data_IF_441676258564
#
_entry.id   IF_441676258564
#
_cell.length_a   1.000
_cell.length_b   1.000
_cell.length_c   1.000
_cell.angle_alpha   90.00
_cell.angle_beta   90.00
_cell.angle_gamma   90.00
#
_symmetry.space_group_name_H-M   'P 1'
#
loop_
_entity.id
_entity.type
_entity.pdbx_description
1 polymer ?
#
# COMPACT_ATOMS: atom_id res chain seq x y z
N UNK A 1 -12.34 13.53 -1.08
CA UNK A 1 -12.00 13.61 -2.45
C UNK A 1 -12.67 13.68 -3.47
N UNK A 2 -12.19 14.30 -4.97
CA UNK A 2 -13.30 14.47 -5.91
C UNK A 2 -13.48 13.70 -6.35
N UNK A 3 -14.91 13.58 -6.66
CA UNK A 3 -15.51 12.34 -7.48
C UNK A 3 -15.12 11.92 -8.86
N UNK A 4 -14.32 13.29 -9.71
CA UNK A 4 -14.21 12.73 -10.86
C UNK A 4 -12.59 11.89 -10.64
N UNK A 5 -12.06 11.72 -9.53
CA UNK A 5 -10.96 11.28 -10.01
C UNK A 5 -10.66 9.72 -8.90
N UNK A 6 -11.97 9.59 -8.35
CA UNK A 6 -12.37 8.58 -7.62
C UNK A 6 -12.86 7.42 -9.31
N UNK A 7 -14.18 8.44 -10.00
CA UNK A 7 -14.35 7.51 -10.96
C UNK A 7 -12.92 7.08 -12.33
N UNK A 8 -12.38 8.13 -12.54
CA UNK A 8 -11.16 7.72 -13.32
C UNK A 8 -10.16 6.51 -12.60
N UNK A 9 -10.11 6.82 -11.48
CA UNK A 9 -9.20 5.59 -10.66
C UNK A 9 -10.12 4.41 -10.81
N UNK A 10 -11.45 4.14 -10.59
CA UNK A 10 -12.09 3.04 -10.95
C UNK A 10 -12.31 2.32 -12.12
N UNK A 11 -12.64 3.52 -13.19
CA UNK A 11 -12.21 2.76 -14.71
C UNK A 11 -10.99 2.18 -15.33
N UNK A 12 -10.05 3.16 -14.10
CA UNK A 12 -8.55 2.26 -14.41
C UNK A 12 -8.59 1.04 -13.92
N UNK A 13 -8.63 1.04 -13.17
CA UNK A 13 -8.53 -0.55 -12.20
C UNK A 13 -9.32 -1.75 -13.27
N UNK A 14 -10.56 -1.41 -13.79
CA UNK A 14 -11.64 -2.06 -14.40
C UNK A 14 -10.63 -2.68 -15.69
N UNK A 15 -10.16 -1.59 -16.05
CA UNK A 15 -9.21 -2.00 -17.50
C UNK A 15 -8.34 -2.58 -17.13
N UNK A 16 -8.04 -3.10 -15.95
CA UNK A 16 -6.99 -3.80 -15.37
C UNK A 16 -7.59 -5.17 -14.91
N UNK A 17 -8.79 -5.81 -15.12
CA UNK A 17 -9.11 -6.73 -13.83
C UNK A 17 -9.80 -6.52 -13.04
N UNK A 18 -9.78 -5.59 -12.13
CA UNK A 18 -9.39 -4.88 -10.97
C UNK A 18 -11.02 -4.04 -10.61
N UNK A 19 -11.60 -4.06 -9.34
CA UNK A 19 -12.50 -3.25 -8.73
C UNK A 19 -11.91 -2.09 -7.96
N UNK A 20 -12.31 -0.98 -8.27
CA UNK A 20 -11.58 -0.20 -6.68
C UNK A 20 -13.48 0.12 -6.04
N UNK A 21 -12.85 -0.12 -4.73
CA UNK A 21 -13.91 -0.41 -3.39
C UNK A 21 -13.74 0.79 -2.79
N UNK A 22 -14.67 1.82 -2.27
CA UNK A 22 -15.01 2.50 -1.33
C UNK A 22 -15.49 2.14 -0.15
N UNK A 23 -14.75 1.71 0.80
CA UNK A 23 -15.13 1.09 1.95
C UNK A 23 -16.19 1.72 3.10
N UNK A 24 -17.42 0.94 3.48
CA UNK A 24 -17.80 2.46 4.90
C UNK A 24 -16.85 2.68 5.74
N UNK A 25 -17.72 3.33 6.59
CA UNK A 25 -16.84 3.58 7.71
C UNK A 25 -16.62 2.22 8.48
N UNK A 26 -17.54 1.31 9.03
CA UNK A 26 -17.27 0.32 9.73
C UNK A 26 -16.59 -0.71 8.83
N UNK A 27 -16.16 -0.62 7.77
CA UNK A 27 -15.41 -1.44 6.92
C UNK A 27 -14.60 -0.95 6.92
N UNK A 28 -13.73 -0.15 6.72
CA UNK A 28 -12.86 1.01 7.38
C UNK A 28 -12.18 0.28 8.46
N UNK A 29 -12.89 0.48 9.39
CA UNK A 29 -12.54 -0.24 10.91
C UNK A 29 -11.95 -1.71 10.97
N UNK A 30 -12.83 -2.04 9.93
CA UNK A 30 -12.32 -4.11 9.96
C UNK A 30 -10.74 -3.88 9.12
N UNK A 31 -10.87 -3.21 8.05
CA UNK A 31 -10.05 -3.12 7.17
C UNK A 31 -8.42 -2.59 8.28
N UNK A 32 -8.53 -1.70 9.02
CA UNK A 32 -7.66 -1.02 9.64
C UNK A 32 -7.40 -1.97 10.93
N UNK A 33 -8.82 -2.62 11.35
CA UNK A 33 -8.09 -3.65 12.30
C UNK A 33 -7.04 -4.97 11.61
N UNK A 34 -7.66 -5.37 10.60
CA UNK A 34 -6.74 -6.62 10.27
C UNK A 34 -5.45 -6.03 9.93
N UNK A 35 -5.53 -4.68 9.37
CA UNK A 35 -3.79 -4.17 9.45
C UNK A 35 -3.02 -4.03 10.42
N UNK A 36 -3.89 -3.83 11.51
CA UNK A 36 -3.15 -3.60 12.41
C UNK A 36 -2.61 -5.02 12.77
N UNK A 37 -3.18 -6.12 13.17
CA UNK A 37 -3.26 -7.41 13.26
C UNK A 37 -1.97 -8.29 12.68
N UNK A 38 -2.28 -7.92 11.38
CA UNK A 38 -1.20 -7.88 10.24
C UNK A 38 0.78 -7.93 10.38
N UNK A 39 0.68 -6.45 10.75
CA UNK A 39 1.79 -5.97 11.52
C UNK A 39 2.40 -6.03 12.82
N UNK A 40 1.47 -6.07 14.08
CA UNK A 40 1.84 -7.19 14.46
C UNK A 40 2.27 -9.00 14.87
N UNK A 41 1.38 -9.12 13.82
CA UNK A 41 2.46 -10.23 13.43
C UNK A 41 3.69 -10.44 12.25
N UNK A 42 3.34 -9.65 11.49
CA UNK A 42 4.72 -9.51 10.64
C UNK A 42 6.17 -8.49 11.67
N UNK A 43 6.02 -8.35 13.06
CA UNK A 43 7.06 -7.56 13.84
C UNK A 43 7.72 -8.53 14.49
N UNK A 44 6.55 -9.12 14.81
CA UNK A 44 6.50 -10.38 16.40
C UNK A 44 7.54 -11.94 15.62
N UNK A 45 7.19 -12.06 14.44
CA UNK A 45 7.78 -12.91 13.29
C UNK A 45 8.91 -13.10 12.91
N UNK A 46 10.13 -13.93 14.10
CA UNK A 46 11.31 -13.63 13.71
C UNK A 46 11.75 -13.87 12.14
N UNK A 47 11.42 -14.81 11.29
CA UNK A 47 11.76 -14.80 9.93
C UNK A 47 11.01 -13.50 9.11
N UNK A 48 10.19 -13.64 9.43
CA UNK A 48 9.34 -12.25 8.31
C UNK A 48 10.03 -10.68 9.13
N UNK A 49 10.56 -10.50 10.54
CA UNK A 49 10.68 -9.39 10.66
C UNK A 49 12.62 -9.15 10.42
N UNK A 50 13.43 -10.88 10.08
CA UNK A 50 14.61 -10.78 9.68
C UNK A 50 14.85 -10.48 8.04
N UNK A 51 13.80 -10.77 7.63
CA UNK A 51 13.24 -10.03 5.69
C UNK A 51 13.14 -9.00 5.65
N UNK A 52 12.40 -7.98 6.68
CA UNK A 52 11.71 -6.63 6.35
C UNK A 52 12.90 -5.56 6.90
N UNK A 53 14.19 -6.44 8.28
CA UNK A 53 15.07 -5.78 7.76
C UNK A 53 16.45 -6.14 6.84
N UNK A 54 16.12 -6.88 6.43
CA UNK A 54 17.08 -7.22 5.37
C UNK A 54 16.63 -6.06 4.30
N UNK A 55 15.61 -6.08 3.72
CA UNK A 55 15.08 -5.27 2.64
C UNK A 55 15.08 -3.67 3.16
N UNK A 56 15.34 -3.58 4.40
CA UNK A 56 15.06 -1.86 5.00
C UNK A 56 16.61 -1.57 5.15
N UNK A 57 17.65 -2.36 5.25
CA UNK A 57 19.02 -2.25 5.96
C UNK A 57 19.84 -2.58 4.94
N UNK A 58 19.44 -3.03 3.14
CA UNK A 58 19.86 -3.34 2.34
C UNK A 58 21.31 -2.81 1.95
N UNK A 59 22.47 -3.26 1.79
CA UNK A 59 23.96 -3.07 1.33
C UNK A 59 24.01 -1.15 1.39
N UNK A 60 24.12 -0.24 2.47
CA UNK A 60 24.44 0.97 2.01
C UNK A 60 25.05 1.68 1.26
N UNK A 61 25.51 0.83 0.50
CA UNK A 61 26.57 0.84 -0.95
C UNK A 61 25.66 0.32 -2.27
N UNK A 62 24.73 0.07 -2.06
CA UNK A 62 23.40 -0.68 -3.07
C UNK A 62 22.44 0.03 -3.55
N UNK A 63 22.47 1.36 -4.12
CA UNK A 63 21.18 2.41 -4.74
C UNK A 63 19.88 1.67 -5.26
N UNK A 64 18.87 1.71 -4.39
CA UNK A 64 17.74 1.04 -4.57
C UNK A 64 17.05 -0.04 -4.00
N UNK A 65 17.32 -0.13 -2.60
CA UNK A 65 17.07 -0.92 -1.62
C UNK A 65 16.72 -0.23 -0.47
N UNK A 66 15.18 -0.89 -0.16
CA UNK A 66 14.72 -0.05 1.26
C UNK A 66 13.67 1.34 0.43
N UNK A 67 12.94 2.00 1.42
CA UNK A 67 12.32 2.70 1.25
C UNK A 67 13.24 3.97 1.75
N UNK A 68 14.12 3.62 2.86
CA UNK A 68 15.12 4.79 3.45
C UNK A 68 14.35 6.43 4.12
N UNK A 69 14.22 7.29 3.56
CA UNK A 69 13.74 8.21 3.81
C UNK A 69 12.12 8.75 3.59
N UNK A 70 11.88 7.70 2.44
CA UNK A 70 11.01 7.55 2.08
C UNK A 70 9.59 6.99 2.86
N UNK A 71 10.35 6.12 3.92
CA UNK A 71 9.79 5.21 4.93
C UNK A 71 8.46 6.33 5.37
N UNK A 72 8.52 7.32 6.29
CA UNK A 72 7.33 8.48 6.45
C UNK A 72 7.37 7.80 8.08
N UNK A 73 6.99 9.35 8.72
CA UNK A 73 6.20 9.07 10.06
C UNK A 73 5.91 7.73 10.31
N UNK A 74 5.18 6.95 11.78
CA UNK A 74 4.57 6.45 12.07
C UNK A 74 3.44 7.54 12.63
N UNK A 75 2.16 6.78 12.76
CA UNK A 75 0.69 7.32 13.29
C UNK A 75 0.96 7.80 14.64
N UNK A 76 1.35 9.14 15.28
CA UNK A 76 1.13 9.33 16.53
C UNK A 76 0.06 9.05 17.54
N UNK A 77 -1.19 8.57 16.95
CA UNK A 77 -2.52 8.32 17.70
C UNK A 77 -2.77 7.23 17.79
N UNK A 78 -1.75 6.35 16.72
CA UNK A 78 -1.65 4.73 16.89
C UNK A 78 -3.09 4.12 15.95
N UNK A 79 -3.55 4.90 15.22
CA UNK A 79 -5.13 4.68 14.58
C UNK A 79 -4.60 4.09 13.40
N UNK A 80 -3.98 4.82 12.45
CA UNK A 80 -3.69 4.23 11.32
C UNK A 80 -2.16 3.12 11.40
N UNK A 81 -2.24 1.99 11.17
CA UNK A 81 -1.27 1.39 11.09
C UNK A 81 -0.82 1.19 9.67
N UNK A 82 0.54 2.21 9.92
CA UNK A 82 1.98 2.62 8.98
C UNK A 82 2.77 1.36 8.91
N UNK A 83 3.73 1.05 8.39
CA UNK A 83 4.35 0.09 8.09
C UNK A 83 5.55 0.38 8.65
N UNK A 84 6.18 -0.24 9.69
CA UNK A 84 7.32 -0.61 10.05
C UNK A 84 8.11 -1.08 9.14
N UNK A 85 8.85 -0.84 8.35
CA UNK A 85 9.99 -1.50 7.49
C UNK A 85 11.02 -2.12 8.18
N UNK A 86 11.64 -1.67 9.23
CA UNK A 86 12.94 -1.87 9.94
C UNK A 86 12.33 -3.54 10.97
N UNK A 87 11.04 -3.67 10.89
CA UNK A 87 10.58 -4.47 12.21
C UNK A 87 10.95 -3.84 13.55
N UNK A 88 11.28 -2.90 14.19
CA UNK A 88 11.67 -2.36 15.26
C UNK A 88 10.69 -3.16 16.31
N UNK A 89 11.16 -3.90 17.37
CA UNK A 89 10.11 -4.16 18.56
C UNK A 89 9.48 -3.25 18.92
N UNK A 90 9.91 -2.10 19.33
CA UNK A 90 9.21 -1.12 19.59
C UNK A 90 8.86 -0.18 18.74
N UNK A 91 8.09 0.42 18.35
CA UNK A 91 7.70 1.42 17.31
C UNK A 91 8.07 2.62 17.53
N UNK A 92 7.98 3.03 19.15
CA UNK A 92 7.84 4.36 19.49
C UNK A 92 9.59 4.79 19.42
N UNK A 93 10.35 3.72 18.93
CA UNK A 93 11.49 4.70 18.21
C UNK A 93 11.34 5.05 16.95
N UNK A 94 10.32 5.34 16.31
CA UNK A 94 10.34 5.73 14.83
C UNK A 94 9.46 6.92 15.12
N UNK A 95 9.97 8.43 14.75
CA UNK A 95 9.20 9.67 14.24
C UNK A 95 7.63 9.36 13.79
N UNK A 96 6.85 10.10 14.97
CA UNK A 96 5.50 9.99 14.57
C UNK A 96 5.07 11.55 14.64
N UNK A 97 4.01 11.31 13.32
CA UNK A 97 3.17 12.66 13.23
C UNK A 97 1.49 12.51 13.68
N UNK A 98 0.65 13.36 14.00
CA UNK A 98 -0.93 13.31 13.75
C UNK A 98 -1.40 13.08 12.46
N UNK A 99 -2.03 11.96 12.02
CA UNK A 99 -2.45 11.95 11.05
C UNK A 99 -3.99 12.03 11.33
N UNK A 100 -5.05 11.64 9.65
CA UNK A 100 -6.18 12.17 9.47
C UNK A 100 -6.73 11.19 10.68
N UNK A 101 -8.13 11.56 11.29
CA UNK A 101 -8.90 10.67 12.21
C UNK A 101 -9.96 9.87 10.97
N UNK A 102 -10.20 10.68 10.16
CA UNK A 102 -10.87 9.24 9.43
C UNK A 102 -9.75 9.25 7.78
N UNK A 103 -9.26 7.96 7.48
CA UNK A 103 -8.68 8.00 6.30
C UNK A 103 -9.72 7.54 4.93
N UNK A 104 -9.64 8.66 4.33
CA UNK A 104 -9.78 7.88 3.01
C UNK A 104 -9.63 6.71 1.93
N UNK A 105 -9.86 5.79 2.64
CA UNK A 105 -9.41 4.29 2.02
C UNK A 105 -10.03 3.91 0.62
N UNK A 106 -9.10 3.19 -0.18
CA UNK A 106 -9.84 2.35 -1.22
C UNK A 106 -9.03 0.99 -1.38
N UNK A 107 -10.13 -0.14 -1.71
CA UNK A 107 -9.50 -1.27 -1.61
C UNK A 107 -9.68 -1.40 -3.04
N UNK A 108 -8.19 -2.06 -3.48
CA UNK A 108 -8.31 -2.59 -5.45
C UNK A 108 -8.38 -4.42 -4.99
N UNK A 109 -9.75 -4.53 -5.51
CA UNK A 109 -9.92 -6.26 -5.27
C UNK A 109 -10.32 -6.87 -7.00
N UNK A 110 -9.84 -7.63 -6.95
CA UNK A 110 -10.14 -8.98 -7.73
C UNK A 110 -10.86 -10.40 -7.70
N UNK A 111 -11.12 -10.90 -8.96
CA UNK A 111 -12.79 -11.40 -8.88
C UNK A 111 -11.76 -12.88 -8.13
N UNK A 112 -10.36 -13.40 -8.28
CA UNK A 112 -9.77 -14.18 -7.90
C UNK A 112 -8.42 -14.00 -7.13
N UNK A 113 -7.59 -15.20 -6.33
CA UNK A 113 -6.42 -14.53 -5.61
C UNK A 113 -5.31 -15.34 -6.33
N UNK A 114 -5.53 -15.59 -7.46
CA UNK A 114 -4.34 -16.65 -8.87
C UNK A 114 -3.35 -15.30 -8.58
N UNK A 115 -2.03 -16.09 -9.03
CA UNK A 115 -0.93 -15.64 -9.36
C UNK A 115 -0.97 -14.40 -10.50
N UNK A 116 -2.06 -15.01 -11.86
CA UNK A 116 -2.32 -13.58 -12.42
C UNK A 116 -2.62 -12.55 -12.34
N UNK A 117 -3.69 -12.75 -10.58
CA UNK A 117 -4.46 -11.49 -10.87
C UNK A 117 -3.34 -10.61 -9.86
N UNK A 118 -2.48 -11.34 -9.31
CA UNK A 118 -1.72 -10.61 -8.07
C UNK A 118 -0.57 -9.42 -9.44
N UNK A 119 -0.33 -9.95 -10.46
CA UNK A 119 0.19 -9.12 -11.88
C UNK A 119 -0.55 -8.16 -12.24
N UNK A 120 -1.47 -8.33 -12.89
CA UNK A 120 -2.00 -7.77 -13.70
C UNK A 120 -2.19 -6.28 -13.43
N UNK A 121 -2.85 -6.65 -12.00
CA UNK A 121 -3.46 -5.04 -11.79
C UNK A 121 -2.07 -4.17 -10.73
N UNK A 122 -1.17 -4.59 -10.67
CA UNK A 122 0.46 -4.23 -10.66
C UNK A 122 0.67 -3.40 -12.29
N UNK A 123 1.05 -3.91 -13.17
CA UNK A 123 1.75 -3.53 -14.10
C UNK A 123 0.94 -2.06 -14.80
N UNK A 124 -0.29 -2.33 -14.85
CA UNK A 124 -0.67 -0.92 -15.65
C UNK A 124 -1.65 -0.01 -14.26
N UNK A 125 -2.13 -0.71 -13.27
CA UNK A 125 -2.18 0.59 -11.79
C UNK A 125 -1.09 1.70 -12.05
N UNK A 126 0.40 0.70 -12.27
CA UNK A 126 1.01 1.92 -12.68
C UNK A 126 1.03 3.41 -13.07
N UNK A 127 0.43 2.88 -14.28
CA UNK A 127 -0.36 3.96 -15.10
C UNK A 127 -1.05 5.04 -14.53
N UNK A 128 -1.80 4.63 -13.91
CA UNK A 128 -2.62 5.31 -12.88
C UNK A 128 -2.43 6.18 -12.09
N UNK A 129 -1.15 6.05 -11.38
CA UNK A 129 -0.42 6.56 -10.37
C UNK A 129 0.51 7.70 -11.05
N UNK A 130 0.45 7.62 -12.55
CA UNK A 130 1.19 8.89 -13.24
C UNK A 130 0.47 9.82 -13.69
N UNK A 131 -0.95 10.23 -13.47
CA UNK A 131 -1.88 11.36 -13.96
C UNK A 131 -0.80 12.21 -13.14
N UNK A 132 -0.73 13.28 -14.00
CA UNK A 132 0.00 14.20 -13.71
C UNK A 132 -1.08 15.63 -12.62
N UNK A 133 -0.16 15.76 -11.42
CA UNK A 133 -0.94 16.93 -10.87
C UNK A 133 -1.36 18.26 -11.28
N UNK A 134 -2.76 18.01 -11.42
CA UNK A 134 -3.40 19.30 -12.27
C UNK A 134 -3.44 19.84 -10.46
N UNK A 135 -2.94 20.66 -10.14
CA UNK A 135 -2.22 21.76 -9.31
C UNK A 135 -2.70 21.11 -7.55
N UNK A 136 -1.71 20.84 -6.85
CA UNK A 136 -1.58 20.84 -5.52
C UNK A 136 -2.22 19.39 -4.92
N UNK A 137 -2.35 18.36 -6.00
CA UNK A 137 -2.78 16.85 -5.45
C UNK A 137 -1.18 16.28 -5.63
N UNK A 138 -0.78 15.78 -4.16
CA UNK A 138 0.64 15.76 -3.88
C UNK A 138 -0.26 14.00 -3.03
N UNK A 139 -0.09 13.04 -4.04
CA UNK A 139 -0.71 11.27 -3.93
C UNK A 139 -0.17 11.06 -2.94
N UNK A 140 -0.28 10.89 -2.16
CA UNK A 140 0.62 9.53 -1.28
C UNK A 140 -0.01 8.46 -1.10
N UNK A 141 0.15 7.70 -2.41
CA UNK A 141 -0.02 6.19 -2.72
C UNK A 141 0.52 5.58 -1.82
N UNK A 142 -0.17 5.04 -0.63
CA UNK A 142 0.09 4.10 0.29
C UNK A 142 -0.52 2.94 -0.63
N UNK A 143 0.44 2.27 -1.19
CA UNK A 143 0.29 1.05 -2.03
C UNK A 143 0.88 0.16 -0.89
N UNK A 144 -0.27 -0.84 -0.17
CA UNK A 144 0.12 -1.48 0.43
C UNK A 144 -0.40 -2.96 -0.45
N UNK A 145 0.23 -4.05 -0.98
CA UNK A 145 0.31 -5.45 -1.11
C UNK A 145 0.20 -5.92 -0.10
N UNK A 146 -0.90 -7.24 0.34
CA UNK A 146 -1.14 -7.28 1.63
C UNK A 146 -1.18 -8.84 1.07
N UNK A 147 0.14 -9.82 1.98
CA UNK A 147 0.19 -11.16 2.11
C UNK A 147 0.04 -11.94 2.67
N UNK A 148 -1.47 -12.44 2.92
CA UNK A 148 -2.18 -12.39 4.65
C UNK A 148 -3.81 -12.78 3.85
N UNK A 149 -3.64 -14.72 4.10
CA UNK A 149 -5.16 -14.74 3.90
C UNK A 149 -5.97 -14.23 4.68
N UNK A 150 -5.86 -13.23 5.63
CA UNK A 150 -6.80 -13.03 6.39
C UNK A 150 -7.93 -12.00 6.31
N UNK A 151 -8.12 -11.52 5.21
CA UNK A 151 -8.26 -10.76 4.79
C UNK A 151 -9.85 -10.96 3.31
N UNK A 152 -9.50 -11.97 2.53
CA UNK A 152 -10.34 -12.79 2.09
C UNK A 152 -11.51 -12.67 2.38
N UNK A 153 -12.20 -12.55 3.92
CA UNK A 153 -13.86 -12.74 4.30
C UNK A 153 -14.16 -11.34 5.14
N UNK A 154 -13.10 -10.19 4.84
CA UNK A 154 -13.61 -8.83 5.52
C UNK A 154 -15.10 -8.22 4.95
N UNK A 155 -15.17 -8.31 3.88
CA UNK A 155 -16.04 -7.81 2.83
C UNK A 155 -17.51 -8.77 1.82
N UNK A 156 -17.58 -9.83 2.97
CA UNK A 156 -18.32 -10.49 2.70
C UNK A 156 -20.20 -9.15 2.94
N UNK A 157 -20.62 -8.79 1.66
CA UNK A 157 -21.62 -7.80 2.17
C UNK A 157 -20.63 -6.29 2.02
N UNK A 158 -21.07 -5.53 0.53
CA UNK A 158 -22.33 -4.86 0.43
C UNK A 158 -22.13 -4.38 -1.20
N UNK A 159 -21.64 -5.58 -1.46
CA UNK A 159 -21.37 -4.80 -3.65
C UNK A 159 -21.93 -5.90 -4.23
N UNK A 160 -23.03 -5.85 -4.29
CA UNK A 160 -24.47 -6.38 -5.16
C UNK A 160 -24.17 -7.90 -5.71
N UNK A 161 -23.41 -8.62 -4.55
CA UNK A 161 -23.03 -10.30 -4.58
C UNK A 161 -21.62 -10.19 -4.98
N UNK A 162 -20.52 -8.98 -5.26
CA UNK A 162 -19.60 -9.28 -5.56
C UNK A 162 -18.22 -9.80 -4.81
N UNK A 163 -18.23 -11.26 -4.72
CA UNK A 163 -17.12 -11.45 -3.51
C UNK A 163 -16.34 -11.69 -4.30
N UNK A 164 -15.43 -10.48 -4.36
CA UNK A 164 -13.60 -10.26 -4.73
C UNK A 164 -12.69 -10.64 -3.93
N UNK A 165 -11.29 -10.21 -3.86
CA UNK A 165 -10.24 -10.58 -2.93
C UNK A 165 -9.15 -9.03 -3.13
N UNK A 166 -9.89 -8.83 -2.05
CA UNK A 166 -8.92 -7.43 -1.72
C UNK A 166 -7.16 -7.59 -1.62
N UNK A 167 -6.57 -7.18 -3.14
CA UNK A 167 -5.24 -7.38 -3.43
C UNK A 167 -4.68 -6.53 -2.83
N UNK A 168 -5.03 -5.08 -2.50
CA UNK A 168 -4.44 -3.95 -2.05
C UNK A 168 -5.15 -2.80 -0.95
N UNK A 169 -4.74 -2.06 -0.31
CA UNK A 169 -5.47 -1.29 0.26
C UNK A 169 -4.56 0.35 -0.05
N UNK A 170 -5.08 1.39 -0.29
CA UNK A 170 -4.43 2.49 -0.50
C UNK A 170 -5.39 3.56 0.54
N UNK A 171 -4.42 4.32 0.88
CA UNK A 171 -4.90 5.77 1.70
C UNK A 171 -4.68 6.58 0.56
N UNK A 172 -5.83 7.63 0.47
CA UNK A 172 -5.86 8.53 -0.51
C UNK A 172 -6.01 10.02 0.33
N UNK A 173 -4.95 11.14 0.18
CA UNK A 173 -4.99 11.99 0.88
C UNK A 173 -4.36 13.23 -0.17
N UNK A 174 -4.19 14.16 0.79
CA UNK A 174 -3.58 15.26 0.42
C UNK A 174 -2.23 15.67 1.17
N UNK A 175 -1.15 15.51 1.03
CA UNK A 175 0.23 16.03 1.88
C UNK A 175 1.13 16.62 0.52
N UNK A 176 2.06 16.97 1.77
CA UNK A 176 3.40 17.61 0.90
C UNK A 176 3.95 16.22 0.26
N UNK A 177 5.02 16.54 -0.81
CA UNK A 177 5.62 15.64 -2.07
C UNK A 177 6.53 15.25 -0.72
N UNK A 178 6.84 13.66 -0.58
CA UNK A 178 7.52 12.97 -0.08
C UNK A 178 9.06 12.77 -0.68
N UNK A 179 10.06 12.39 -0.15
CA UNK A 179 11.32 12.39 -0.70
C UNK A 179 11.29 11.02 -1.53
N UNK A 180 12.23 11.08 -2.92
CA UNK A 180 12.28 10.10 -3.42
C UNK A 180 13.00 8.92 -3.59
N UNK A 181 12.13 7.84 -3.89
CA UNK A 181 12.85 6.81 -3.01
C UNK A 181 13.74 5.99 -4.03
N UNK A 182 14.81 5.88 -3.67
CA UNK A 182 15.98 5.39 -4.25
C UNK A 182 16.12 4.48 -5.20
N UNK A 183 16.03 4.53 -6.80
CA UNK A 183 16.03 3.20 -7.36
C UNK A 183 17.53 3.10 -7.90
N UNK A 184 17.92 1.78 -8.49
CA UNK A 184 18.64 0.79 -9.09
C UNK A 184 18.79 1.61 -10.68
N UNK A 185 20.00 1.69 -10.88
CA UNK A 185 20.43 2.37 -12.02
C UNK A 185 19.82 1.02 -13.43
N UNK A 186 19.49 2.25 -14.72
CA UNK A 186 18.86 0.79 -15.59
C UNK A 186 19.88 -0.47 -16.39
N UNK A 187 20.91 -0.04 -15.65
CA UNK A 187 22.23 -0.95 -16.22
C UNK A 187 22.72 -1.90 -15.20
N UNK A 188 21.63 -1.57 -14.32
CA UNK A 188 22.32 -2.59 -12.97
C UNK A 188 20.90 -4.02 -13.43
N UNK A 189 20.00 -3.47 -14.02
CA UNK A 189 18.65 -4.24 -14.07
C UNK A 189 17.77 -5.14 -15.49
N UNK A 190 18.71 -4.09 -16.46
CA UNK A 190 18.33 -4.43 -17.69
C UNK A 190 19.93 -5.68 -18.13
N UNK A 191 19.66 -6.76 -18.31
CA UNK A 191 20.55 -8.08 -18.89
C UNK A 191 20.78 -7.29 -20.69
N UNK A 192 21.83 -6.47 -20.70
CA UNK A 192 22.03 -6.96 -22.25
C UNK A 192 22.44 -7.69 -22.76
N UNK A 193 21.79 -8.80 -22.73
CA UNK A 193 22.62 -9.84 -23.12
C UNK A 193 23.87 -10.36 -23.74
N UNK A 194 24.73 -11.11 -23.67
CA UNK A 194 25.88 -11.15 -24.61
C UNK A 194 25.91 -12.45 -25.32
#
# INVERSE_FOLDING_TARGET
MPAALLAELAEAAQAEGARLHLPDQRATDRVLRSTWEAESRNRSGSGRAAESRRWADGPRSSPGFGPGPAAGPQDALDRLPVRDFGAHRRPSALSALPYETRPALVLLRTAHDRRADWLLPGRRWSGCCWWRPRAGCARRCCTRRWSGRTCAETSTGCDGGYRGHTQMVIRLGYGPEGPVSPRRGAAEVIDLGG
#
